data_IF_995376336162
#
_entry.id   IF_995376336162
#
_cell.length_a   1.000
_cell.length_b   1.000
_cell.length_c   1.000
_cell.angle_alpha   90.00
_cell.angle_beta   90.00
_cell.angle_gamma   90.00
#
_symmetry.space_group_name_H-M   'P 1'
#
loop_
_entity.id
_entity.type
_entity.pdbx_description
1 polymer ?
#
# COMPACT_ATOMS: atom_id res chain seq x y z
N UNK A 1 -9.95 14.35 0.31
CA UNK A 1 -8.39 14.49 0.26
C UNK A 1 -7.99 16.12 0.44
N UNK A 2 -8.57 16.77 -0.43
CA UNK A 2 -8.01 18.43 -0.58
C UNK A 2 -8.58 19.20 0.50
N UNK A 3 -10.08 18.85 0.93
CA UNK A 3 -11.11 19.66 1.67
C UNK A 3 -10.40 18.89 3.50
N UNK A 4 -9.75 17.43 3.61
CA UNK A 4 -9.55 16.94 4.58
C UNK A 4 -8.34 17.83 5.26
N UNK A 5 -7.26 18.26 4.10
CA UNK A 5 -5.98 18.93 4.61
C UNK A 5 -6.11 20.59 5.16
N UNK A 6 -7.35 21.29 4.71
CA UNK A 6 -8.02 22.41 5.14
C UNK A 6 -7.87 22.37 6.57
N UNK A 7 -9.07 21.64 6.84
CA UNK A 7 -9.21 21.73 8.49
C UNK A 7 -8.29 21.29 9.58
N UNK A 8 -7.08 20.82 8.70
CA UNK A 8 -6.09 19.95 9.95
C UNK A 8 -5.59 20.99 10.67
N UNK A 9 -5.34 21.01 12.03
CA UNK A 9 -4.48 21.68 13.41
C UNK A 9 -3.37 21.68 12.61
N UNK A 10 -2.54 23.29 13.28
CA UNK A 10 -1.41 23.52 12.63
C UNK A 10 -0.05 22.60 13.24
N UNK A 11 0.55 22.24 11.96
CA UNK A 11 1.49 21.27 12.63
C UNK A 11 1.08 19.98 11.64
N UNK A 12 -0.15 19.69 11.48
CA UNK A 12 -0.33 18.22 11.37
C UNK A 12 -0.67 18.08 10.11
N UNK A 13 -0.32 16.68 9.63
CA UNK A 13 -0.23 16.33 7.90
C UNK A 13 -1.60 14.94 8.01
N UNK A 14 -2.17 15.25 6.65
CA UNK A 14 -2.81 14.03 6.81
C UNK A 14 -2.13 12.88 5.92
N UNK A 15 -2.20 11.44 6.76
CA UNK A 15 -1.71 10.58 6.22
C UNK A 15 -3.03 9.74 5.12
N UNK A 16 -2.15 9.66 3.56
CA UNK A 16 -3.14 8.98 2.53
C UNK A 16 -2.59 7.50 2.41
N UNK A 17 -3.47 6.67 2.52
CA UNK A 17 -2.80 5.40 2.01
C UNK A 17 -3.91 4.80 0.83
N UNK A 18 -2.92 4.75 -0.31
CA UNK A 18 -3.23 4.14 -1.98
C UNK A 18 -3.07 2.73 -2.21
N UNK A 19 -3.83 2.07 -2.02
CA UNK A 19 -4.20 0.51 -2.19
C UNK A 19 -4.61 0.25 -3.87
N UNK A 20 -5.08 1.21 -4.65
CA UNK A 20 -5.73 0.98 -6.14
C UNK A 20 -4.66 1.74 -6.86
N UNK A 21 -5.20 2.27 -8.11
CA UNK A 21 -5.02 3.02 -8.94
C UNK A 21 -4.46 4.54 -8.26
N UNK A 22 -3.54 5.30 -8.24
CA UNK A 22 -2.84 6.53 -7.70
C UNK A 22 -3.24 7.89 -8.76
N UNK A 23 -4.62 7.21 -9.30
CA UNK A 23 -5.51 8.99 -10.10
C UNK A 23 -5.96 9.36 -9.21
N UNK A 24 -6.30 9.28 -7.84
CA UNK A 24 -7.20 10.48 -7.47
C UNK A 24 -6.00 11.20 -6.91
N UNK A 25 -5.05 10.32 -5.93
CA UNK A 25 -3.97 10.78 -5.02
C UNK A 25 -3.26 11.80 -6.53
N UNK A 26 -2.81 11.65 -7.34
CA UNK A 26 -1.87 12.63 -8.79
C UNK A 26 -3.29 13.68 -9.06
N UNK A 27 -4.32 13.58 -9.57
CA UNK A 27 -5.57 14.49 -9.59
C UNK A 27 -5.23 15.55 -8.41
N UNK A 28 -5.59 15.31 -6.89
CA UNK A 28 -5.57 15.92 -5.95
C UNK A 28 -4.39 16.70 -5.58
N UNK A 29 -3.01 16.04 -6.14
CA UNK A 29 -1.90 17.15 -6.20
C UNK A 29 -1.44 17.93 -7.41
N UNK A 30 -2.13 17.53 -8.39
CA UNK A 30 -2.30 18.41 -9.44
C UNK A 30 -2.79 19.88 -9.19
N UNK A 31 -4.58 19.23 -8.85
CA UNK A 31 -5.34 20.56 -8.73
C UNK A 31 -5.09 21.54 -7.37
N UNK A 32 -4.68 20.87 -6.52
CA UNK A 32 -3.81 21.89 -5.14
C UNK A 32 -2.45 21.45 -4.94
N UNK A 33 -2.02 21.77 -5.49
CA UNK A 33 0.08 21.57 -4.91
C UNK A 33 0.14 21.89 -3.78
N UNK A 34 -0.36 23.09 -3.20
CA UNK A 34 -0.86 24.27 -1.93
C UNK A 34 -0.40 22.90 -0.67
N UNK A 35 -1.22 21.27 -0.95
CA UNK A 35 -1.60 20.62 -0.02
C UNK A 35 -0.39 19.52 0.53
N UNK A 36 0.91 20.11 -0.35
CA UNK A 36 1.67 18.99 -0.25
C UNK A 36 2.99 18.80 1.42
N UNK A 37 2.58 20.10 1.77
CA UNK A 37 3.52 20.08 2.97
C UNK A 37 2.89 19.27 4.28
N UNK A 38 1.15 19.37 3.63
CA UNK A 38 -0.02 19.20 4.81
C UNK A 38 -0.15 17.61 4.43
N UNK A 39 0.77 16.83 3.89
CA UNK A 39 0.39 15.48 3.41
C UNK A 39 1.30 14.23 3.46
N UNK A 40 1.16 13.22 4.10
CA UNK A 40 2.36 12.16 3.87
C UNK A 40 1.90 10.85 3.15
N UNK A 41 2.51 10.64 1.54
CA UNK A 41 1.61 9.41 0.86
C UNK A 41 2.68 8.19 1.00
N UNK A 42 1.17 6.74 1.04
CA UNK A 42 2.09 5.64 1.33
C UNK A 42 0.97 4.58 0.19
N UNK A 43 1.53 4.33 -0.80
CA UNK A 43 0.97 3.85 -2.08
C UNK A 43 1.08 2.44 -2.40
N UNK A 44 1.05 1.42 -2.79
CA UNK A 44 1.07 0.24 -3.20
C UNK A 44 1.05 -0.40 -4.59
N UNK A 45 2.50 -0.60 -5.20
CA UNK A 45 2.20 -0.95 -6.43
C UNK A 45 3.85 -0.35 -6.95
N UNK A 46 3.75 -0.68 -8.17
CA UNK A 46 5.64 -1.02 -8.61
C UNK A 46 6.55 -2.32 -8.08
N UNK A 47 7.44 -2.92 -8.68
CA UNK A 47 8.50 -3.58 -8.42
C UNK A 47 9.70 -2.80 -7.83
N UNK A 48 10.58 -3.48 -6.95
CA UNK A 48 11.87 -2.60 -6.61
C UNK A 48 12.25 -3.99 -5.93
N UNK A 49 13.89 -4.18 -6.31
CA UNK A 49 14.73 -4.61 -5.83
C UNK A 49 15.27 -3.52 -5.12
N UNK A 50 15.61 -3.59 -3.55
CA UNK A 50 16.42 -3.46 -3.05
C UNK A 50 17.60 -3.18 -2.64
N UNK A 51 18.33 -4.68 -3.74
CA UNK A 51 20.23 -5.23 -3.85
C UNK A 51 20.30 -4.59 -5.03
N UNK A 52 19.21 -4.67 -6.20
CA UNK A 52 20.12 -3.89 -7.64
C UNK A 52 19.49 -2.82 -7.58
N UNK A 53 18.49 -2.41 -6.91
CA UNK A 53 17.95 -0.90 -7.29
C UNK A 53 16.90 -0.62 -8.45
N UNK A 54 16.76 -1.79 -9.00
CA UNK A 54 15.93 -1.71 -10.14
C UNK A 54 14.54 -1.80 -9.88
N UNK A 55 13.80 -0.65 -10.36
CA UNK A 55 12.82 -0.87 -11.02
C UNK A 55 11.69 -1.20 -11.77
N UNK A 56 10.20 -1.85 -11.44
CA UNK A 56 9.22 -2.02 -12.95
C UNK A 56 7.88 -1.60 -12.20
N UNK A 57 7.60 -0.91 -13.28
CA UNK A 57 6.12 -0.27 -13.75
C UNK A 57 5.60 -0.98 -13.41
N UNK A 58 5.76 -2.48 -14.14
CA UNK A 58 4.51 -3.35 -14.93
C UNK A 58 4.08 -4.23 -13.80
N UNK A 59 2.87 -3.42 -12.52
CA UNK A 59 2.24 -4.09 -11.72
C UNK A 59 0.59 -3.33 -11.87
N UNK A 60 -0.11 -4.20 -11.14
CA UNK A 60 -1.50 -3.88 -11.83
C UNK A 60 -2.08 -2.12 -11.27
N UNK A 61 -1.87 -2.16 -10.02
CA UNK A 61 -2.05 -0.89 -10.02
C UNK A 61 -1.21 0.30 -10.52
N UNK A 62 -0.46 0.39 -10.71
CA UNK A 62 0.12 0.92 -11.51
C UNK A 62 -0.10 1.26 -13.40
N UNK A 63 -0.40 -0.01 -13.66
CA UNK A 63 -1.09 -0.16 -15.40
C UNK A 63 -1.98 0.56 -15.51
N UNK A 64 -3.15 0.52 -14.28
CA UNK A 64 -4.16 0.81 -14.52
C UNK A 64 -4.50 2.48 -15.13
N UNK A 65 -3.07 3.01 -13.99
CA UNK A 65 -2.78 4.70 -14.14
C UNK A 65 -1.02 5.27 -14.31
N UNK A 66 -0.54 4.86 -15.62
CA UNK A 66 1.11 4.65 -15.14
C UNK A 66 1.36 6.03 -15.61
N UNK A 67 0.40 7.12 -16.32
CA UNK A 67 0.52 8.59 -15.98
C UNK A 67 0.78 9.53 -14.55
N UNK A 68 -0.20 9.15 -13.85
CA UNK A 68 -0.68 9.19 -12.06
C UNK A 68 0.33 8.87 -11.47
N UNK A 69 0.88 7.48 -11.93
CA UNK A 69 2.15 7.22 -11.04
C UNK A 69 3.66 8.38 -11.10
N UNK A 70 3.67 7.96 -12.82
CA UNK A 70 5.06 9.10 -13.10
C UNK A 70 4.81 10.69 -12.95
N UNK A 71 4.01 10.70 -12.79
CA UNK A 71 3.65 12.32 -11.94
C UNK A 71 4.12 12.34 -10.54
N UNK A 72 3.13 11.39 -9.81
CA UNK A 72 3.41 11.53 -8.10
C UNK A 72 5.08 11.37 -7.85
N UNK A 73 5.84 10.24 -8.87
CA UNK A 73 7.38 10.03 -8.65
C UNK A 73 8.16 11.55 -9.49
N UNK A 74 7.55 12.01 -9.99
CA UNK A 74 8.16 13.25 -10.71
C UNK A 74 7.76 14.64 -9.62
N UNK A 75 6.91 14.86 -8.68
CA UNK A 75 6.17 16.22 -8.17
C UNK A 75 7.23 15.94 -6.73
N UNK A 76 8.33 17.17 -7.37
CA UNK A 76 9.11 17.71 -5.81
C UNK A 76 8.34 18.16 -4.98
N UNK A 77 8.56 18.14 -3.94
CA UNK A 77 8.07 18.28 -2.18
C UNK A 77 6.99 17.12 -1.42
N UNK A 78 7.04 16.02 -2.66
CA UNK A 78 5.99 15.02 -2.09
C UNK A 78 6.63 14.09 -1.12
N UNK A 79 5.79 13.97 -0.05
CA UNK A 79 6.40 13.17 1.00
C UNK A 79 5.64 11.41 0.28
N UNK A 80 6.26 10.35 -0.01
CA UNK A 80 6.35 9.67 -0.94
C UNK A 80 6.66 8.57 -0.30
N UNK A 81 6.18 7.78 -0.26
CA UNK A 81 6.45 6.01 0.16
C UNK A 81 5.64 4.98 -0.34
N UNK A 82 6.48 4.46 -1.20
CA UNK A 82 6.01 3.02 -1.97
C UNK A 82 6.40 1.95 -1.33
N UNK A 83 5.30 0.72 -0.95
CA UNK A 83 5.44 -0.34 -0.72
C UNK A 83 5.13 -1.51 -2.04
N UNK A 84 6.51 -1.62 -3.01
CA UNK A 84 6.56 -2.56 -3.97
C UNK A 84 6.04 -4.00 -3.65
N UNK A 85 5.97 -4.64 -4.39
CA UNK A 85 5.29 -5.70 -4.24
C UNK A 85 6.40 -6.90 -3.02
N UNK A 86 7.84 -7.04 -3.86
CA UNK A 86 8.44 -7.50 -2.93
C UNK A 86 8.63 -7.63 -1.28
N UNK A 87 7.92 -6.16 -1.08
CA UNK A 87 7.96 -5.63 -0.09
C UNK A 87 6.59 -6.58 0.56
N UNK A 88 5.60 -6.71 -0.26
CA UNK A 88 4.08 -7.00 0.42
C UNK A 88 4.11 -8.35 -0.12
N UNK A 89 4.83 -9.11 -0.62
CA UNK A 89 4.54 -10.62 -1.40
C UNK A 89 4.85 -11.53 -0.01
N UNK A 90 5.29 -11.53 1.27
CA UNK A 90 5.77 -12.31 2.96
C UNK A 90 4.60 -12.31 3.03
N UNK A 91 3.59 -11.45 3.01
CA UNK A 91 2.13 -11.88 3.76
C UNK A 91 1.19 -12.71 2.62
N UNK A 92 1.23 -14.47 3.42
CA UNK A 92 0.02 -14.79 2.73
C UNK A 92 -0.77 -15.38 3.58
N UNK A 93 -1.72 -16.08 3.05
CA UNK A 93 -3.31 -16.53 3.97
C UNK A 93 -3.15 -18.01 2.91
N UNK A 94 -3.47 -19.11 3.83
CA UNK A 94 -3.84 -20.26 3.16
C UNK A 94 -5.36 -20.48 3.31
N UNK A 95 -5.86 -20.96 1.77
CA UNK A 95 -7.27 -20.47 1.84
C UNK A 95 -8.22 -21.46 2.88
N UNK A 96 -7.26 -22.75 3.07
CA UNK A 96 -8.10 -24.27 4.13
C UNK A 96 -7.82 -23.23 5.30
N UNK A 97 -6.56 -23.08 5.68
CA UNK A 97 -6.34 -22.24 7.27
C UNK A 97 -7.35 -21.24 7.55
N UNK A 98 -7.45 -20.31 6.41
CA UNK A 98 -8.64 -19.25 6.26
C UNK A 98 -9.32 -19.65 6.78
N UNK A 99 -10.71 -20.75 5.86
CA UNK A 99 -11.92 -21.54 6.03
C UNK A 99 -11.93 -21.58 7.60
N UNK A 100 -11.03 -22.15 7.88
CA UNK A 100 -10.98 -23.17 9.24
C UNK A 100 -10.81 -21.83 10.67
N UNK A 101 -10.67 -20.75 10.20
CA UNK A 101 -10.50 -19.52 11.34
C UNK A 101 -11.89 -19.02 11.38
N UNK A 102 -12.18 -19.00 10.20
CA UNK A 102 -13.73 -18.16 9.97
C UNK A 102 -14.85 -18.70 10.11
N UNK A 103 -15.23 -17.84 11.26
CA UNK A 103 -16.92 -18.34 11.44
C UNK A 103 -17.56 -17.84 10.66
N UNK A 104 -18.74 -18.73 9.72
CA UNK A 104 -19.62 -17.73 8.65
C UNK A 104 -20.70 -17.45 9.69
N UNK A 105 -21.46 -17.41 10.85
CA UNK A 105 -22.67 -16.98 11.25
C UNK A 105 -22.47 -15.33 11.94
N UNK A 106 -20.98 -15.21 11.58
CA UNK A 106 -20.74 -13.48 12.07
C UNK A 106 -20.87 -13.23 9.99
N UNK A 107 -21.07 -12.02 10.17
CA UNK A 107 -21.42 -11.63 8.92
C UNK A 107 -20.04 -11.27 7.98
N UNK A 108 -19.27 -10.54 8.69
CA UNK A 108 -17.60 -10.02 8.17
C UNK A 108 -17.09 -10.64 7.72
N UNK A 109 -17.28 -11.99 8.92
CA UNK A 109 -16.43 -13.31 8.56
C UNK A 109 -16.92 -14.26 7.40
N UNK A 110 -17.82 -14.18 7.26
CA UNK A 110 -19.26 -14.65 6.22
C UNK A 110 -18.25 -13.67 4.77
N UNK A 111 -18.54 -12.68 4.79
CA UNK A 111 -18.08 -11.90 3.54
C UNK A 111 -16.93 -12.32 3.48
N UNK A 112 -15.89 -12.11 3.99
CA UNK A 112 -14.12 -12.83 3.74
C UNK A 112 -14.12 -13.97 3.21
N UNK A 113 -15.15 -14.91 3.66
CA UNK A 113 -15.00 -16.68 3.15
C UNK A 113 -15.58 -16.51 1.88
N UNK A 114 -16.76 -15.30 1.53
CA UNK A 114 -17.60 -15.63 0.27
C UNK A 114 -16.53 -14.87 -1.03
N UNK A 115 -16.11 -13.90 -0.34
CA UNK A 115 -14.71 -13.27 -1.29
C UNK A 115 -13.80 -14.61 -1.73
N UNK A 116 -13.35 -14.78 -1.07
CA UNK A 116 -12.37 -15.83 -1.55
C UNK A 116 -13.56 -17.35 -2.06
N UNK A 117 -14.34 -17.88 -2.30
CA UNK A 117 -15.48 -18.73 -3.20
C UNK A 117 -15.36 -18.11 -3.98
N UNK A 118 -15.55 -16.35 -4.23
CA UNK A 118 -15.87 -16.22 -5.93
C UNK A 118 -14.84 -15.46 -6.55
N UNK A 119 -13.89 -15.28 -6.10
CA UNK A 119 -12.92 -14.51 -6.78
C UNK A 119 -11.48 -15.07 -6.56
N UNK A 120 -11.55 -16.22 -7.78
CA UNK A 120 -10.10 -17.26 -7.84
C UNK A 120 -10.13 -18.20 -7.08
N UNK A 121 -11.06 -18.86 -6.75
CA UNK A 121 -11.61 -20.17 -6.11
C UNK A 121 -10.59 -21.05 -5.89
N UNK A 122 -9.64 -21.46 -7.28
CA UNK A 122 -8.91 -22.54 -7.47
C UNK A 122 -7.56 -21.63 -6.58
N UNK A 123 -7.21 -20.92 -6.44
CA UNK A 123 -5.69 -20.19 -5.61
C UNK A 123 -5.64 -20.54 -4.15
N UNK A 124 -4.90 -21.48 -3.88
CA UNK A 124 -4.55 -22.39 -2.62
C UNK A 124 -4.00 -20.90 -1.69
N UNK A 125 -3.21 -20.08 -1.94
CA UNK A 125 -2.62 -18.92 -1.19
C UNK A 125 -3.11 -17.76 -2.04
N UNK A 126 -3.33 -16.79 -1.03
CA UNK A 126 -3.31 -15.28 -1.27
C UNK A 126 -2.60 -14.39 -0.97
N UNK A 127 -2.20 -13.51 -1.95
CA UNK A 127 -0.72 -12.31 -1.17
C UNK A 127 -1.81 -11.29 -0.70
N UNK A 128 -1.76 -10.96 0.82
CA UNK A 128 -2.33 -9.81 0.86
C UNK A 128 -1.93 -8.59 0.74
N UNK A 129 -1.73 -8.19 -0.45
CA UNK A 129 -0.84 -7.00 -0.57
C UNK A 129 -1.91 -5.45 -0.09
N UNK A 130 -3.09 -5.27 0.03
CA UNK A 130 -3.21 -4.06 0.21
C UNK A 130 -3.20 -4.14 1.94
N UNK A 131 -3.47 -4.99 2.33
CA UNK A 131 -3.45 -5.61 4.24
C UNK A 131 -1.62 -5.30 4.68
N UNK A 132 -0.42 -5.79 3.69
CA UNK A 132 0.87 -5.77 3.92
C UNK A 132 1.10 -3.82 3.99
N UNK A 133 0.65 -3.31 3.12
CA UNK A 133 0.82 -1.85 3.51
C UNK A 133 -0.09 -0.94 4.65
N UNK A 134 -1.24 -1.47 4.62
CA UNK A 134 -1.78 -1.00 5.84
C UNK A 134 -1.08 -1.22 7.36
N UNK A 135 -0.76 -2.67 7.26
CA UNK A 135 0.23 -3.77 8.97
C UNK A 135 1.31 -2.35 9.06
N UNK A 136 2.04 -2.31 7.65
CA UNK A 136 3.58 -1.55 7.57
C UNK A 136 3.32 -0.45 8.25
N UNK A 137 2.32 0.31 7.73
CA UNK A 137 1.99 1.95 7.79
C UNK A 137 1.52 1.98 9.66
N UNK A 138 0.29 1.12 10.22
CA UNK A 138 0.18 0.76 11.49
C UNK A 138 1.17 0.59 12.41
N UNK A 139 1.88 -0.42 11.78
CA UNK A 139 3.62 -1.00 12.85
C UNK A 139 4.27 -1.25 12.01
N UNK A 140 4.53 0.11 12.41
CA UNK A 140 6.11 0.98 11.71
C UNK A 140 7.86 -0.13 12.51
N UNK A 141 7.41 -0.67 13.46
CA UNK A 141 8.19 -1.51 13.71
C UNK A 141 8.51 -2.98 13.26
N UNK A 142 7.33 -3.17 12.52
CA UNK A 142 7.29 -4.53 12.08
C UNK A 142 7.21 -4.30 10.63
N UNK A 143 7.64 -3.40 10.09
CA UNK A 143 8.35 -2.83 8.76
C UNK A 143 9.98 -2.22 8.63
N UNK A 144 10.34 -2.58 7.21
CA UNK A 144 11.74 -1.60 7.44
C UNK A 144 11.61 -0.62 6.13
N UNK A 145 11.73 0.72 6.06
CA UNK A 145 11.90 1.65 5.20
C UNK A 145 13.69 1.68 4.77
N UNK A 146 13.67 2.35 3.44
CA UNK A 146 14.46 2.12 2.88
C UNK A 146 14.84 3.83 2.33
N UNK A 147 15.51 4.33 1.65
CA UNK A 147 15.66 5.34 0.74
C UNK A 147 16.21 4.89 -0.91
N UNK A 148 15.20 5.36 -1.61
CA UNK A 148 15.36 4.59 -2.60
C UNK A 148 15.30 6.19 -3.88
N UNK A 149 16.13 6.25 -5.14
CA UNK A 149 16.27 7.04 -5.82
C UNK A 149 14.76 6.46 -6.80
N UNK A 150 13.73 7.52 -7.29
CA UNK A 150 13.14 7.46 -8.69
C UNK A 150 13.95 6.52 -9.51
N UNK A 151 12.87 5.89 -10.50
CA UNK A 151 13.24 5.44 -11.68
C UNK A 151 14.16 6.30 -12.56
N UNK A 152 14.66 5.67 -13.56
CA UNK A 152 15.98 6.21 -14.53
C UNK A 152 14.93 7.17 -15.29
N UNK A 153 13.78 6.69 -16.05
CA UNK A 153 13.34 7.81 -16.84
C UNK A 153 12.34 8.63 -16.33
N UNK A 154 12.25 9.21 -14.63
CA UNK A 154 11.36 10.01 -13.81
C UNK A 154 12.80 10.90 -13.21
N UNK A 155 12.18 11.96 -12.88
CA UNK A 155 12.93 12.80 -12.33
C UNK A 155 13.79 12.85 -11.30
N UNK A 156 15.10 12.50 -10.87
CA UNK A 156 15.86 12.18 -9.72
C UNK A 156 15.43 12.63 -8.80
N UNK A 157 14.77 12.12 -7.37
CA UNK A 157 14.47 12.67 -6.68
C UNK A 157 14.56 11.04 -5.54
N UNK A 158 15.03 11.60 -4.30
CA UNK A 158 15.14 10.47 -3.25
C UNK A 158 13.30 10.01 -2.52
N UNK A 159 12.87 8.73 -2.76
CA UNK A 159 11.62 8.85 -2.00
C UNK A 159 11.83 7.36 -1.62
N UNK A 160 11.19 7.23 -0.12
CA UNK A 160 10.79 6.10 1.01
C UNK A 160 9.93 4.75 -0.26
N UNK A 161 10.37 3.86 0.13
CA UNK A 161 10.12 2.33 -0.23
C UNK A 161 10.63 1.61 1.05
N UNK A 162 9.48 0.71 1.10
CA UNK A 162 9.43 -0.39 2.26
C UNK A 162 10.19 -1.39 1.33
N UNK A 163 10.75 -2.63 2.37
CA UNK A 163 11.67 -3.61 1.66
C UNK A 163 12.01 -4.60 2.47
N UNK A 164 11.02 -4.49 3.47
CA UNK A 164 10.60 -5.56 4.61
C UNK A 164 9.17 -5.61 5.60
N UNK A 165 8.52 -6.48 5.44
CA UNK A 165 7.55 -6.64 6.59
C UNK A 165 7.71 -7.86 7.61
N UNK A 166 7.68 -7.96 8.50
CA UNK A 166 7.22 -9.08 9.49
C UNK A 166 5.73 -9.59 9.52
N UNK A 167 5.60 -10.71 8.49
CA UNK A 167 4.59 -11.26 7.75
C UNK A 167 3.45 -12.06 8.91
N UNK A 168 4.27 -12.66 10.01
CA UNK A 168 3.85 -13.39 11.25
C UNK A 168 3.03 -12.31 11.78
N UNK A 169 3.91 -11.14 12.59
CA UNK A 169 3.33 -10.59 13.14
C UNK A 169 2.15 -9.33 12.59
N UNK A 170 2.26 -9.39 11.44
CA UNK A 170 0.65 -8.74 10.16
C UNK A 170 -0.45 -9.55 10.43
N UNK A 171 0.34 -10.92 10.04
CA UNK A 171 -1.04 -11.67 9.75
C UNK A 171 -1.72 -11.91 11.19
N UNK A 172 -1.04 -12.02 12.33
CA UNK A 172 -1.20 -12.64 13.65
C UNK A 172 -2.42 -11.14 14.35
N UNK A 173 -2.06 -9.71 14.19
CA UNK A 173 -2.68 -8.63 14.25
C UNK A 173 -4.54 -8.43 13.31
N UNK A 174 -3.88 -8.63 11.76
CA UNK A 174 -5.10 -9.26 11.75
C UNK A 174 -6.47 -10.03 11.91
N UNK A 175 -5.44 -11.43 12.29
CA UNK A 175 -6.83 -12.46 12.82
C UNK A 175 -7.49 -11.41 14.28
N UNK A 176 -6.13 -11.27 15.03
CA UNK A 176 -7.06 -10.38 16.63
C UNK A 176 -8.00 -9.30 16.35
N UNK A 177 -7.78 -8.55 14.83
CA UNK A 177 -8.31 -7.59 15.06
C UNK A 177 -10.17 -8.06 14.46
N UNK A 178 -9.80 -9.08 13.89
CA UNK A 178 -11.09 -9.54 13.53
C UNK A 178 -12.18 -10.29 14.09
N UNK A 179 -11.60 -10.72 15.55
CA UNK A 179 -12.00 -10.53 16.58
C UNK A 179 -12.72 -9.70 17.53
N UNK A 180 -12.28 -8.31 17.35
CA UNK A 180 -13.14 -7.03 18.31
C UNK A 180 -14.46 -6.67 18.03
#
# INVERSE_FOLDING_TARGET
MINATKVLPQGEKLDIITIGAMTNLAAAVMIAPEILPKIRCFVLGAKYNPKTKIWNKSEFNIRNDLNAFDYLLNKEGLDLTVMPLEAAFPLQFDRQETYQRLDESKEIEKILADRWKEHNPQDKTRIMWDLALVEAYLHPQWSQIKKAKTPPENKQRTIKVYVKIDAKACAEDFWKALQR
#
